data_IF_157590186255
#
_entry.id   IF_157590186255
#
_cell.length_a   1.000
_cell.length_b   1.000
_cell.length_c   1.000
_cell.angle_alpha   90.00
_cell.angle_beta   90.00
_cell.angle_gamma   90.00
#
_symmetry.space_group_name_H-M   'P 1'
#
loop_
_entity.id
_entity.type
_entity.pdbx_description
1 polymer ?
#
# COMPACT_ATOMS: atom_id res chain seq x y z
N UNK A 1 27.87 -7.35 69.76
CA UNK A 1 27.59 -6.88 68.49
C UNK A 1 27.35 -7.43 67.31
N UNK A 2 26.47 -7.36 66.53
CA UNK A 2 25.86 -8.06 65.63
C UNK A 2 25.90 -7.68 64.55
N UNK A 3 26.40 -9.10 63.61
CA UNK A 3 26.86 -8.55 62.17
C UNK A 3 25.60 -8.30 61.10
N UNK A 4 25.22 -7.62 60.57
CA UNK A 4 24.05 -8.13 59.82
C UNK A 4 25.03 -8.77 58.25
N UNK A 5 23.93 -9.55 58.22
CA UNK A 5 24.61 -9.87 56.58
C UNK A 5 23.80 -9.86 55.72
N UNK A 6 24.41 -8.40 54.71
CA UNK A 6 23.34 -8.13 53.62
C UNK A 6 23.03 -9.00 52.66
N UNK A 7 21.54 -9.25 52.43
CA UNK A 7 21.24 -9.89 51.67
C UNK A 7 21.30 -9.32 50.18
N UNK A 8 22.40 -9.79 49.19
CA UNK A 8 21.61 -9.27 47.56
C UNK A 8 21.14 -10.27 47.12
N UNK A 9 19.45 -9.79 47.13
CA UNK A 9 18.40 -9.96 45.57
C UNK A 9 18.99 -9.53 44.30
N UNK A 10 19.54 -10.84 43.39
CA UNK A 10 19.75 -10.42 41.92
C UNK A 10 18.52 -10.54 41.32
N UNK A 11 18.00 -9.69 40.74
CA UNK A 11 16.44 -9.71 40.08
C UNK A 11 17.38 -10.02 38.59
N UNK A 12 17.12 -10.83 38.29
CA UNK A 12 17.63 -11.59 36.48
C UNK A 12 16.10 -10.97 36.41
N UNK A 13 16.57 -10.04 35.14
CA UNK A 13 15.33 -9.86 34.67
C UNK A 13 15.57 -10.43 33.07
N UNK A 14 14.35 -10.92 33.16
CA UNK A 14 14.23 -12.11 31.78
C UNK A 14 13.84 -11.32 30.60
N UNK A 15 14.20 -10.67 29.72
CA UNK A 15 14.07 -9.54 28.52
C UNK A 15 13.64 -10.77 27.64
N UNK A 16 12.06 -10.89 27.69
CA UNK A 16 11.66 -11.26 25.86
C UNK A 16 11.79 -10.94 25.30
N UNK A 17 12.59 -11.22 24.01
CA UNK A 17 13.13 -10.27 23.17
C UNK A 17 11.52 -10.57 21.58
N UNK A 18 10.36 -9.55 21.86
CA UNK A 18 9.78 -9.87 21.23
C UNK A 18 10.33 -9.27 19.94
N UNK A 19 10.38 -10.42 18.67
CA UNK A 19 10.54 -9.67 17.53
C UNK A 19 9.62 -9.64 16.89
N UNK A 20 9.69 -8.17 16.41
CA UNK A 20 8.83 -6.78 15.74
C UNK A 20 9.11 -7.64 14.29
N UNK A 21 8.15 -7.87 13.55
CA UNK A 21 8.18 -8.28 12.13
C UNK A 21 8.77 -6.83 11.61
N UNK A 22 9.50 -6.74 11.23
CA UNK A 22 10.35 -5.58 10.04
C UNK A 22 9.58 -5.76 8.65
N UNK A 23 8.53 -4.88 7.95
CA UNK A 23 8.24 -4.96 7.20
C UNK A 23 9.10 -4.01 5.89
N UNK A 24 9.89 -4.69 4.90
CA UNK A 24 10.39 -4.87 4.14
C UNK A 24 9.70 -3.80 2.67
N UNK A 25 9.76 -2.99 2.58
CA UNK A 25 9.49 -2.19 1.63
C UNK A 25 9.74 -2.68 -0.01
N UNK A 26 9.30 -3.15 -1.10
CA UNK A 26 9.35 -3.28 -2.07
C UNK A 26 9.27 -2.30 -3.21
N UNK A 27 8.23 -1.94 -3.33
CA UNK A 27 8.15 -0.94 -4.20
C UNK A 27 7.40 0.51 -3.54
N UNK A 28 7.87 1.41 -4.84
CA UNK A 28 6.78 2.71 -4.00
C UNK A 28 6.47 4.08 -5.08
N UNK A 29 6.01 4.64 -4.85
CA UNK A 29 5.12 5.43 -6.31
C UNK A 29 4.05 6.51 -5.75
N UNK A 30 4.66 7.72 -5.90
CA UNK A 30 3.47 9.00 -5.79
C UNK A 30 2.46 9.03 -6.74
N UNK A 31 0.94 9.35 -6.48
CA UNK A 31 -0.09 9.60 -7.32
C UNK A 31 0.11 10.91 -8.03
N UNK A 32 -0.32 10.44 -9.25
CA UNK A 32 -0.31 11.52 -10.06
C UNK A 32 -1.79 11.65 -10.36
N UNK A 33 -2.52 12.77 -10.64
CA UNK A 33 -4.03 13.23 -10.75
C UNK A 33 -3.80 12.73 -12.50
N UNK A 34 -5.24 12.46 -12.77
CA UNK A 34 -5.98 12.79 -14.34
C UNK A 34 -6.23 13.81 -15.17
N UNK A 35 -6.94 14.76 -14.02
CA UNK A 35 -7.06 16.07 -14.79
C UNK A 35 -7.97 16.90 -13.59
N UNK A 36 -8.61 18.01 -14.03
CA UNK A 36 -9.09 19.11 -13.14
C UNK A 36 -10.16 18.51 -12.03
N UNK A 37 -10.39 17.38 -12.34
CA UNK A 37 -12.40 16.88 -11.81
C UNK A 37 -11.91 15.81 -11.45
N UNK A 38 -10.66 15.29 -11.65
CA UNK A 38 -10.17 13.86 -11.25
C UNK A 38 -8.90 13.61 -10.54
N UNK A 39 -8.87 13.88 -9.81
CA UNK A 39 -7.49 14.69 -8.66
C UNK A 39 -7.13 13.11 -7.60
N UNK A 40 -5.89 13.15 -7.74
CA UNK A 40 -5.49 12.12 -6.43
C UNK A 40 -4.14 12.69 -6.27
N UNK A 41 -3.49 12.13 -5.04
CA UNK A 41 -2.59 12.77 -4.28
C UNK A 41 -1.82 11.41 -3.21
N UNK A 42 -0.73 12.18 -2.76
CA UNK A 42 -0.42 11.16 -1.97
C UNK A 42 0.60 9.87 -2.74
N UNK A 43 0.48 8.71 -1.80
CA UNK A 43 1.62 7.58 -2.20
C UNK A 43 1.06 6.39 -2.07
N UNK A 44 1.90 5.37 -2.58
CA UNK A 44 1.65 3.53 -2.21
C UNK A 44 3.14 3.13 -2.36
N UNK A 45 2.89 2.31 -1.15
CA UNK A 45 3.98 1.44 -0.60
C UNK A 45 3.87 -0.30 -0.85
N UNK A 46 4.23 -0.57 -1.42
CA UNK A 46 4.20 -2.23 -1.59
C UNK A 46 5.62 -2.87 -0.33
N UNK A 47 4.34 -3.52 0.47
CA UNK A 47 5.82 -4.24 1.53
C UNK A 47 5.23 -5.40 1.93
N UNK A 48 6.33 -6.11 1.89
CA UNK A 48 6.74 -7.76 2.54
C UNK A 48 6.33 -8.02 4.02
N UNK A 49 5.50 -8.22 4.27
CA UNK A 49 4.98 -8.85 5.69
C UNK A 49 5.00 -9.83 6.07
N UNK A 50 5.83 -10.52 6.61
CA UNK A 50 5.53 -12.06 6.90
C UNK A 50 6.03 -12.89 4.63
N UNK A 51 5.30 -13.62 5.02
CA UNK A 51 4.85 -14.10 3.39
C UNK A 51 3.87 -13.53 2.73
N UNK A 52 3.03 -12.58 3.40
CA UNK A 52 1.96 -11.75 2.68
C UNK A 52 2.88 -10.35 1.95
N UNK A 53 2.64 -10.28 0.66
CA UNK A 53 2.53 -9.01 0.32
C UNK A 53 1.57 -7.94 0.59
N UNK A 54 1.61 -6.71 1.11
CA UNK A 54 0.73 -5.57 1.19
C UNK A 54 1.09 -3.91 0.36
N UNK A 55 -0.22 -4.02 -0.31
CA UNK A 55 -0.51 -2.48 -0.73
C UNK A 55 -1.00 -1.64 0.16
N UNK A 56 0.54 -0.63 0.93
CA UNK A 56 -0.65 0.73 1.44
C UNK A 56 -0.25 1.73 1.02
N UNK A 57 -1.72 2.42 1.24
CA UNK A 57 -1.94 4.10 1.12
C UNK A 57 -0.82 4.88 2.20
N UNK A 58 -0.29 5.62 1.40
CA UNK A 58 0.62 6.39 2.45
C UNK A 58 0.62 7.98 2.26
N UNK A 59 1.18 8.76 3.04
CA UNK A 59 1.31 10.48 2.72
C UNK A 59 -0.10 11.35 2.39
N UNK A 60 -0.68 10.96 3.29
CA UNK A 60 -1.70 11.66 3.07
C UNK A 60 -3.16 11.32 1.52
N UNK A 61 -2.77 10.17 1.41
CA UNK A 61 -4.01 9.53 0.16
C UNK A 61 -4.94 10.16 -0.26
N UNK A 62 -5.94 11.12 -1.30
CA UNK A 62 -6.82 11.58 -1.46
C UNK A 62 -6.97 11.19 -2.61
N UNK A 63 -8.31 10.74 -3.14
CA UNK A 63 -8.29 10.92 -5.00
C UNK A 63 -10.20 11.92 -4.59
N UNK A 64 -10.42 12.64 -5.59
CA UNK A 64 -12.05 12.79 -5.93
C UNK A 64 -13.02 11.76 -5.77
N UNK A 65 -13.74 11.78 -4.88
CA UNK A 65 -15.07 11.01 -4.78
C UNK A 65 -15.48 10.37 -5.85
N UNK A 66 -15.53 9.25 -6.31
CA UNK A 66 -16.42 8.52 -7.57
C UNK A 66 -17.54 7.53 -6.78
N UNK A 67 -18.63 7.24 -7.75
CA UNK A 67 -19.52 6.14 -7.45
C UNK A 67 -19.26 4.50 -7.34
N UNK A 68 -17.61 4.37 -7.97
CA UNK A 68 -17.55 3.33 -8.08
C UNK A 68 -15.76 2.88 -8.73
N UNK A 69 -14.89 3.60 -7.46
CA UNK A 69 -13.50 3.67 -7.39
C UNK A 69 -12.84 2.22 -7.13
N UNK A 70 -12.42 1.87 -7.86
CA UNK A 70 -11.59 0.66 -7.82
C UNK A 70 -9.59 0.79 -7.56
N UNK A 71 -9.20 0.16 -7.26
CA UNK A 71 -7.55 0.02 -7.03
C UNK A 71 -7.14 -0.94 -7.53
N UNK A 72 -6.34 -0.84 -9.16
CA UNK A 72 -6.50 -1.74 -10.11
C UNK A 72 -4.74 -1.40 -10.54
N UNK A 73 -3.87 -2.89 -10.70
CA UNK A 73 -2.67 -3.00 -11.01
C UNK A 73 -2.45 -3.08 -12.75
N UNK A 74 -1.55 -2.41 -13.14
CA UNK A 74 -1.28 -2.38 -14.43
C UNK A 74 0.06 -2.48 -15.21
N UNK A 75 0.41 -3.01 -16.24
CA UNK A 75 1.41 -3.07 -16.64
C UNK A 75 1.97 -1.58 -16.99
N UNK A 76 0.90 -0.87 -17.81
CA UNK A 76 1.58 0.51 -18.10
C UNK A 76 2.16 1.17 -16.81
N UNK A 77 3.82 1.56 -16.77
CA UNK A 77 3.68 2.26 -15.62
C UNK A 77 3.48 3.74 -15.72
N UNK A 78 2.66 4.27 -16.70
CA UNK A 78 2.80 5.64 -16.79
C UNK A 78 1.15 5.95 -17.59
N UNK A 79 0.23 5.35 -17.62
CA UNK A 79 -1.11 5.53 -18.49
C UNK A 79 -1.66 7.09 -18.06
N UNK A 80 -1.81 7.69 -19.66
CA UNK A 80 -2.32 9.21 -19.60
C UNK A 80 -4.19 9.13 -20.35
N UNK A 81 -4.34 7.91 -20.48
CA UNK A 81 -5.63 7.71 -20.72
C UNK A 81 -6.41 6.61 -20.35
N UNK A 82 -7.69 6.70 -20.53
CA UNK A 82 -8.75 5.19 -20.26
C UNK A 82 -8.24 4.33 -21.13
N UNK A 83 -7.71 4.17 -22.57
CA UNK A 83 -7.67 3.56 -23.15
C UNK A 83 -6.01 3.10 -22.82
N UNK A 84 -5.00 3.86 -21.66
CA UNK A 84 -4.08 3.16 -22.20
C UNK A 84 -3.92 1.93 -20.82
N UNK A 85 -5.02 2.39 -20.00
CA UNK A 85 -5.84 1.32 -18.85
C UNK A 85 -5.45 0.38 -19.02
N UNK A 86 -7.05 0.64 -20.57
CA UNK A 86 -8.03 -0.56 -20.77
C UNK A 86 -7.26 -1.69 -21.76
N UNK A 87 -6.11 -1.57 -22.73
CA UNK A 87 -5.52 -2.03 -23.37
C UNK A 87 -4.00 -2.71 -22.60
N UNK A 88 -3.87 -2.07 -21.31
CA UNK A 88 -2.20 -2.70 -20.54
C UNK A 88 -3.40 -4.39 -19.73
N UNK A 89 -2.59 -4.89 -19.76
CA UNK A 89 -3.14 -5.99 -19.06
C UNK A 89 -2.88 -5.60 -17.65
N UNK A 90 -3.98 -6.32 -16.73
CA UNK A 90 -4.37 -5.47 -15.50
C UNK A 90 -5.05 -6.25 -14.59
N UNK A 91 -5.34 -6.16 -13.30
CA UNK A 91 -6.01 -6.57 -11.96
C UNK A 91 -6.59 -5.71 -11.25
N UNK A 92 -7.83 -6.01 -11.53
CA UNK A 92 -8.53 -5.42 -10.25
C UNK A 92 -8.51 -5.87 -8.90
N UNK A 93 -7.49 -5.15 -8.39
CA UNK A 93 -7.43 -5.65 -6.82
C UNK A 93 -8.59 -5.65 -5.79
N UNK A 94 -9.27 -4.43 -5.64
CA UNK A 94 -10.38 -4.49 -4.55
C UNK A 94 -10.75 -3.13 -4.82
N UNK A 95 -11.97 -3.08 -4.42
CA UNK A 95 -13.00 -1.79 -4.19
C UNK A 95 -11.81 -0.56 -3.42
N UNK A 96 -12.01 0.27 -3.43
CA UNK A 96 -11.40 1.80 -2.86
C UNK A 96 -12.41 1.48 -1.94
N UNK A 97 -11.62 1.45 -0.31
CA UNK A 97 -12.50 1.63 0.68
C UNK A 97 -13.02 3.01 1.20
N UNK A 98 -11.76 4.27 0.94
CA UNK A 98 -12.00 5.19 1.18
C UNK A 98 -11.76 6.57 0.25
N UNK A 99 -12.42 7.67 -0.07
CA UNK A 99 -11.23 8.51 -1.05
C UNK A 99 -10.05 9.32 -0.31
N UNK A 100 -10.12 8.74 0.80
CA UNK A 100 -9.28 9.37 1.66
C UNK A 100 -8.40 8.56 2.81
N UNK A 101 -7.36 9.51 3.06
CA UNK A 101 -6.31 8.72 4.13
C UNK A 101 -5.77 7.11 4.04
N UNK A 102 -5.12 6.50 5.02
CA UNK A 102 -4.79 5.09 5.43
C UNK A 102 -5.26 4.55 4.54
N UNK A 103 -4.95 3.16 3.81
CA UNK A 103 -5.52 2.24 4.03
C UNK A 103 -4.65 0.83 2.94
N UNK A 104 -4.89 -0.12 3.51
CA UNK A 104 -4.40 -1.11 2.39
C UNK A 104 -4.70 -2.60 2.04
N UNK A 105 -4.25 -3.53 1.20
CA UNK A 105 -4.66 -4.10 0.06
C UNK A 105 -3.96 -5.52 0.38
N UNK A 106 -4.51 -6.88 0.36
CA UNK A 106 -3.73 -8.11 0.21
C UNK A 106 -3.43 -7.98 -1.31
N UNK A 107 -2.05 -8.44 -1.42
CA UNK A 107 -2.19 -8.69 -2.61
C UNK A 107 -2.34 -10.82 -2.57
N UNK A 108 -3.12 -11.00 -3.57
CA UNK A 108 -3.21 -12.60 -3.73
C UNK A 108 -1.94 -12.95 -4.23
N UNK A 109 -1.94 -14.92 -3.43
CA UNK A 109 -0.84 -15.25 -3.53
C UNK A 109 -0.56 -15.53 -5.19
N UNK A 110 -1.67 -15.55 -5.94
CA UNK A 110 -1.45 -15.68 -7.06
C UNK A 110 -0.69 -14.78 -8.39
N UNK A 111 -0.74 -13.40 -7.65
CA UNK A 111 -0.79 -12.10 -8.45
C UNK A 111 1.02 -12.01 -8.20
N UNK A 112 1.88 -11.58 -9.60
CA UNK A 112 2.71 -11.76 -9.55
C UNK A 112 3.37 -10.30 -9.70
N UNK A 113 3.42 -9.73 -8.52
CA UNK A 113 3.98 -8.30 -8.83
C UNK A 113 4.99 -7.40 -8.86
N UNK A 114 5.72 -8.63 -10.07
CA UNK A 114 6.90 -7.96 -11.11
C UNK A 114 6.16 -7.44 -12.50
N UNK A 115 5.06 -8.45 -12.86
CA UNK A 115 4.93 -7.67 -14.20
C UNK A 115 3.61 -6.38 -14.28
N UNK A 116 3.52 -5.76 -12.43
CA UNK A 116 2.72 -4.88 -12.81
C UNK A 116 3.76 -3.48 -12.14
N UNK A 117 3.68 -2.07 -13.11
CA UNK A 117 4.48 -1.10 -13.13
C UNK A 117 3.37 -0.05 -12.25
N UNK A 118 2.39 0.15 -12.60
CA UNK A 118 1.67 1.14 -11.65
C UNK A 118 0.12 0.67 -10.71
N UNK A 119 -0.07 1.69 -10.21
CA UNK A 119 -1.23 1.32 -9.51
C UNK A 119 -2.25 2.46 -10.01
N UNK A 120 -3.55 2.02 -10.34
CA UNK A 120 -4.02 2.96 -10.61
C UNK A 120 -5.60 2.86 -9.72
N UNK A 121 -6.02 3.71 -9.69
CA UNK A 121 -7.72 4.20 -9.55
C UNK A 121 -8.49 4.29 -10.56
N UNK A 122 -9.27 3.88 -10.26
CA UNK A 122 -10.27 3.33 -11.58
C UNK A 122 -11.79 3.24 -11.23
N UNK A 123 -12.48 4.13 -11.84
CA UNK A 123 -13.90 4.07 -11.88
C UNK A 123 -14.70 2.84 -13.00
N UNK A 124 -14.95 1.73 -12.41
CA UNK A 124 -15.36 0.92 -12.86
C UNK A 124 -16.36 1.18 -13.67
N UNK A 125 -17.78 1.90 -13.05
CA UNK A 125 -18.68 1.92 -13.58
C UNK A 125 -18.99 2.69 -15.01
N UNK A 126 -18.11 4.04 -15.21
CA UNK A 126 -17.56 4.99 -16.30
C UNK A 126 -16.65 4.38 -16.92
N UNK A 127 -16.17 3.83 -16.66
CA UNK A 127 -14.35 3.64 -17.38
C UNK A 127 -13.33 4.66 -17.22
N UNK A 128 -13.48 5.24 -16.38
CA UNK A 128 -12.23 6.51 -16.36
C UNK A 128 -11.23 6.31 -15.34
N UNK A 129 -10.14 6.97 -16.00
CA UNK A 129 -8.96 7.15 -14.80
C UNK A 129 -9.08 8.31 -14.00
N UNK A 130 -9.05 7.65 -12.53
CA UNK A 130 -8.87 8.48 -11.64
C UNK A 130 -7.68 9.71 -10.95
N UNK A 131 -6.45 8.65 -10.88
CA UNK A 131 -5.07 8.59 -10.88
C UNK A 131 -4.28 7.48 -11.21
N UNK A 132 -3.14 7.82 -11.49
CA UNK A 132 -1.98 6.66 -11.15
C UNK A 132 -0.77 6.43 -10.51
N UNK A 133 0.36 5.56 -9.63
CA UNK A 133 1.03 5.44 -9.17
C UNK A 133 2.32 5.00 -9.68
N UNK A 134 3.28 5.18 -10.47
CA UNK A 134 3.80 4.32 -10.96
C UNK A 134 4.76 3.66 -9.81
N UNK A 135 4.94 2.57 -9.93
CA UNK A 135 5.70 2.06 -9.26
C UNK A 135 7.68 1.59 -8.83
N UNK A 136 8.29 2.35 -8.61
CA UNK A 136 9.49 1.65 -8.52
C UNK A 136 10.16 0.99 -7.44
#
# INVERSE_FOLDING_TARGET
>A
MKRLAKLFVIFTFIFTNAAFAVETQLKSGDFVDFDNVHQGEGGVVLVQDGDQQILKFVNHFYVTPGPDLYVWLIENPNPKTAQDVKDSPHVQLAKLKSPSGKQSYKIPADIDMSQYSSVVIWCLEFGVLFAHAPLK
#
